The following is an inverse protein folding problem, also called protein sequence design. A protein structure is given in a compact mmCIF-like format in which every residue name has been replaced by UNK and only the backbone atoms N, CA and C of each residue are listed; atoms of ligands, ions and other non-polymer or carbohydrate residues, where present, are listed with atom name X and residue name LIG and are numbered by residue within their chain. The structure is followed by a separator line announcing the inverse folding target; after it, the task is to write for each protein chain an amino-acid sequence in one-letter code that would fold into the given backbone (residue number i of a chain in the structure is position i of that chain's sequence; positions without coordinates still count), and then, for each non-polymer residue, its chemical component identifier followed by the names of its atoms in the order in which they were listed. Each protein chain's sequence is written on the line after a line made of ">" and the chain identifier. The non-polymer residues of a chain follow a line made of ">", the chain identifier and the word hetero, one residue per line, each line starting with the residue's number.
data_IF_340565228954
#
_entry.id   IF_340565228954
#
_cell.length_a   1.000
_cell.length_b   1.000
_cell.length_c   1.000
_cell.angle_alpha   90.00
_cell.angle_beta   90.00
_cell.angle_gamma   90.00
#
_symmetry.space_group_name_H-M   'P 1'
#
loop_
_entity.id
_entity.type
_entity.pdbx_description
1 polymer ?
#
# COMPACT_ATOMS: atom_id res chain seq x y z
N UNK A 1 29.41 -41.76 -24.75
CA UNK A 1 30.21 -40.22 -25.12
C UNK A 1 29.13 -39.69 -24.49
N UNK A 2 28.66 -39.52 -22.83
CA UNK A 2 27.09 -38.98 -22.66
C UNK A 2 27.37 -37.58 -22.34
N UNK A 3 26.45 -37.06 -22.96
CA UNK A 3 26.65 -34.98 -22.94
C UNK A 3 26.44 -34.55 -21.67
N UNK A 4 27.31 -34.08 -20.73
CA UNK A 4 27.29 -32.70 -19.98
C UNK A 4 25.91 -32.77 -19.19
N UNK A 5 26.27 -32.92 -18.07
CA UNK A 5 25.92 -31.65 -16.94
C UNK A 5 25.17 -30.68 -16.84
N UNK A 6 24.30 -30.17 -16.44
CA UNK A 6 23.90 -29.06 -15.85
C UNK A 6 23.65 -28.16 -16.64
N UNK A 7 22.04 -27.94 -17.06
CA UNK A 7 21.11 -27.40 -16.09
C UNK A 7 21.59 -26.20 -15.57
N UNK A 8 21.86 -25.29 -16.72
CA UNK A 8 21.56 -23.62 -16.44
C UNK A 8 19.71 -23.07 -15.75
N UNK A 9 19.92 -23.54 -14.40
CA UNK A 9 18.91 -23.01 -13.73
C UNK A 9 18.99 -21.83 -13.50
N UNK A 10 18.58 -20.50 -14.43
CA UNK A 10 18.65 -19.32 -14.22
C UNK A 10 18.77 -18.68 -12.77
N UNK A 11 19.56 -18.46 -11.78
CA UNK A 11 19.29 -17.60 -10.70
C UNK A 11 18.81 -16.74 -10.80
N UNK A 12 17.34 -16.40 -11.05
CA UNK A 12 16.02 -15.26 -11.34
C UNK A 12 15.45 -15.31 -10.07
N UNK A 13 15.47 -16.01 -8.68
CA UNK A 13 14.48 -16.12 -7.98
C UNK A 13 14.91 -15.32 -6.26
N UNK A 14 15.55 -14.47 -6.08
CA UNK A 14 16.09 -13.49 -4.83
C UNK A 14 15.99 -12.11 -5.28
N UNK A 15 14.35 -11.70 -5.46
CA UNK A 15 14.63 -10.02 -5.57
C UNK A 15 13.27 -9.57 -5.58
N UNK A 16 12.33 -10.04 -5.62
CA UNK A 16 10.92 -9.88 -5.72
C UNK A 16 10.40 -10.27 -3.86
N UNK A 17 10.52 -9.72 -2.95
CA UNK A 17 9.70 -9.61 -2.10
C UNK A 17 8.74 -8.78 -2.27
N UNK A 18 7.43 -8.88 -3.27
CA UNK A 18 6.35 -7.96 -3.49
C UNK A 18 5.54 -7.88 -2.23
N UNK A 19 5.57 -6.53 -2.44
CA UNK A 19 4.46 -6.67 -0.73
C UNK A 19 3.32 -7.12 -1.34
N UNK A 20 2.94 -7.53 -1.26
CA UNK A 20 1.14 -8.27 -0.99
C UNK A 20 0.17 -7.04 -1.38
N UNK A 21 -0.06 -6.62 -2.52
CA UNK A 21 -0.78 -5.46 -3.39
C UNK A 21 -0.07 -3.91 -3.43
N UNK A 22 0.62 -4.09 -4.05
CA UNK A 22 0.40 -2.67 -5.23
C UNK A 22 -0.68 -2.59 -5.59
N UNK A 23 -1.39 -0.88 -5.23
CA UNK A 23 -2.17 -0.81 -5.55
C UNK A 23 -1.98 -0.53 -7.50
N UNK A 24 -0.70 0.25 -7.67
CA UNK A 24 -0.37 0.13 -8.33
C UNK A 24 0.22 -1.17 -9.39
N UNK A 25 -0.41 -1.81 -9.59
CA UNK A 25 0.06 -2.81 -10.51
C UNK A 25 0.66 -2.45 -12.01
N UNK A 26 1.73 -2.44 -12.11
CA UNK A 26 2.50 -1.71 -13.33
C UNK A 26 1.84 -1.83 -14.57
N UNK A 27 1.42 -0.42 -14.97
CA UNK A 27 0.97 -0.22 -16.55
C UNK A 27 1.55 1.25 -16.94
N UNK A 28 2.57 1.45 -17.32
CA UNK A 28 3.20 2.92 -18.02
C UNK A 28 1.89 3.52 -18.47
N UNK A 29 0.65 3.36 -18.61
CA UNK A 29 -0.41 4.64 -18.68
C UNK A 29 -1.10 4.81 -17.68
N UNK A 30 -0.52 5.31 -16.79
CA UNK A 30 -1.24 5.10 -15.50
C UNK A 30 -2.42 5.82 -15.17
N UNK A 31 -3.28 6.39 -16.80
CA UNK A 31 -4.78 6.52 -16.43
C UNK A 31 -5.57 4.92 -15.83
N UNK A 32 -4.79 3.62 -15.69
CA UNK A 32 -5.54 2.79 -15.26
C UNK A 32 -5.20 2.60 -13.66
N UNK A 33 -4.07 3.75 -12.66
CA UNK A 33 -3.96 3.30 -11.77
C UNK A 33 -5.10 4.22 -10.91
N UNK A 34 -5.22 5.09 -11.30
CA UNK A 34 -6.50 5.75 -10.48
C UNK A 34 -7.73 4.97 -10.77
N UNK A 35 -7.92 4.77 -11.60
CA UNK A 35 -9.85 3.62 -12.13
C UNK A 35 -9.33 2.31 -11.23
N UNK A 36 -8.09 1.61 -10.92
CA UNK A 36 -8.06 0.47 -10.50
C UNK A 36 -8.12 0.89 -8.74
N UNK A 37 -7.72 2.22 -8.08
CA UNK A 37 -7.49 2.51 -7.10
C UNK A 37 -8.80 2.72 -6.40
N UNK A 38 -9.56 3.52 -7.18
CA UNK A 38 -11.16 3.86 -6.87
C UNK A 38 -11.87 2.89 -6.69
N UNK A 39 -11.88 1.61 -7.93
CA UNK A 39 -12.75 0.50 -7.72
C UNK A 39 -12.17 -0.76 -6.39
N UNK A 40 -10.83 -0.27 -6.23
CA UNK A 40 -10.52 -1.12 -5.15
C UNK A 40 -10.96 -0.26 -3.53
N UNK A 41 -10.76 1.02 -3.30
CA UNK A 41 -11.43 1.89 -2.38
C UNK A 41 -13.61 1.75 -2.37
N UNK A 42 -13.80 1.50 -3.40
CA UNK A 42 -15.49 1.20 -3.59
C UNK A 42 -15.90 0.24 -3.26
N UNK A 43 -14.78 -0.94 -3.16
CA UNK A 43 -15.06 -1.78 -2.62
C UNK A 43 -15.72 -2.39 -0.97
N UNK A 44 -16.14 -3.38 -0.97
CA UNK A 44 -16.82 -4.07 -0.22
C UNK A 44 -16.19 -4.16 1.27
N UNK A 45 -14.59 -4.57 1.09
CA UNK A 45 -13.33 -4.54 1.61
C UNK A 45 -12.76 -2.99 2.86
N UNK A 46 -12.55 -3.10 3.84
CA UNK A 46 -11.86 -2.16 4.03
C UNK A 46 -10.60 -1.69 3.60
N UNK A 47 -10.02 -0.75 3.41
CA UNK A 47 -8.56 -0.50 1.88
C UNK A 47 -7.56 0.47 3.08
N UNK A 48 -6.20 -0.15 3.29
CA UNK A 48 -5.30 0.61 3.87
C UNK A 48 -4.38 1.14 3.06
N UNK A 49 -3.93 2.21 2.97
CA UNK A 49 -3.31 2.55 1.86
C UNK A 49 -1.95 3.60 2.09
N UNK A 50 -1.10 3.14 1.90
CA UNK A 50 0.36 3.77 2.56
C UNK A 50 0.85 4.63 0.94
N UNK A 51 0.68 5.93 1.53
CA UNK A 51 1.36 6.98 0.44
C UNK A 51 2.49 7.26 0.38
N UNK A 52 4.07 6.68 -0.11
CA UNK A 52 5.09 6.59 0.29
C UNK A 52 5.58 7.53 -1.19
N UNK A 53 6.65 7.29 -1.05
CA UNK A 53 8.07 8.02 -2.33
C UNK A 53 9.09 6.71 -2.27
N UNK A 54 9.21 6.38 -3.54
CA UNK A 54 10.65 5.22 -3.73
C UNK A 54 11.81 6.11 -3.90
N UNK A 55 11.90 7.30 -3.81
CA UNK A 55 13.54 7.40 -3.70
C UNK A 55 14.22 7.36 -2.84
N UNK A 56 15.51 7.38 -3.19
CA UNK A 56 16.47 6.79 -2.50
C UNK A 56 16.82 8.27 -1.54
N UNK A 57 16.20 9.27 -1.68
CA UNK A 57 16.22 10.41 -0.83
C UNK A 57 15.68 10.28 0.47
N UNK A 58 14.24 9.55 -0.11
CA UNK A 58 13.09 9.65 1.20
C UNK A 58 13.38 8.45 2.54
N UNK A 59 14.77 8.69 3.28
CA UNK A 59 14.85 7.86 4.41
C UNK A 59 13.90 7.31 5.32
N UNK A 60 12.89 7.85 5.49
CA UNK A 60 11.19 7.92 6.49
C UNK A 60 10.66 7.01 5.72
N UNK A 61 10.52 7.26 4.91
CA UNK A 61 9.61 6.27 3.32
C UNK A 61 9.98 4.83 3.22
N UNK A 62 11.32 4.61 3.43
CA UNK A 62 12.18 3.53 3.19
C UNK A 62 12.12 2.59 4.21
N UNK A 63 12.25 3.47 5.61
CA UNK A 63 11.86 2.79 7.15
C UNK A 63 10.33 2.45 6.96
N UNK A 64 9.38 2.91 6.70
CA UNK A 64 8.42 2.49 7.05
C UNK A 64 7.86 1.28 6.28
N UNK A 65 8.47 0.80 5.24
CA UNK A 65 7.79 0.19 4.23
C UNK A 65 7.95 -1.15 4.64
N UNK A 66 9.27 -1.55 5.40
CA UNK A 66 9.14 -3.04 6.23
C UNK A 66 7.94 -3.11 7.09
N UNK A 67 7.83 -2.24 7.97
CA UNK A 67 6.56 -1.86 8.79
C UNK A 67 5.79 -2.07 8.71
N UNK A 68 5.15 -1.37 7.31
CA UNK A 68 3.98 -1.31 6.68
C UNK A 68 3.63 -3.06 6.24
N UNK A 69 4.62 -3.87 5.30
CA UNK A 69 4.28 -5.05 5.01
C UNK A 69 3.91 -6.24 6.17
N UNK A 70 4.94 -5.44 7.23
CA UNK A 70 4.32 -6.23 8.67
C UNK A 70 2.94 -6.12 9.02
N UNK A 71 2.50 -4.93 9.36
CA UNK A 71 0.98 -4.75 9.58
C UNK A 71 0.56 -5.17 8.59
N UNK A 72 0.51 -4.68 7.05
CA UNK A 72 -0.14 -5.45 6.45
C UNK A 72 -0.60 -7.32 5.97
N UNK A 73 0.62 -7.78 6.38
CA UNK A 73 0.38 -8.88 6.62
C UNK A 73 -0.84 -9.45 7.63
N UNK A 74 -0.76 -9.10 8.87
CA UNK A 74 -1.57 -9.26 10.01
C UNK A 74 -3.05 -8.44 9.74
N UNK A 75 -3.27 -7.37 9.08
CA UNK A 75 -4.54 -6.75 8.36
C UNK A 75 -5.10 -7.50 7.38
N UNK A 76 -4.67 -8.26 6.26
CA UNK A 76 -5.01 -9.30 5.56
C UNK A 76 -5.83 -10.39 6.50
N UNK A 77 -5.08 -10.83 7.50
CA UNK A 77 -5.82 -11.97 7.76
C UNK A 77 -7.17 -11.64 8.33
N UNK A 78 -7.31 -9.99 9.11
CA UNK A 78 -8.62 -9.59 9.72
C UNK A 78 -9.50 -8.82 8.44
N UNK A 79 -8.97 -9.26 7.01
CA UNK A 79 -10.03 -9.06 6.00
C UNK A 79 -9.99 -7.73 5.71
N UNK A 80 -8.69 -7.23 5.77
CA UNK A 80 -8.55 -5.88 5.17
C UNK A 80 -7.59 -5.82 3.73
N UNK A 81 -7.54 -4.97 3.14
CA UNK A 81 -6.95 -4.40 2.16
C UNK A 81 -5.84 -3.80 2.64
N UNK A 82 -4.76 -3.99 1.75
CA UNK A 82 -3.60 -3.09 2.00
C UNK A 82 -2.96 -2.71 0.67
N UNK A 83 -2.27 -1.60 0.60
CA UNK A 83 -1.75 -1.11 -0.68
C UNK A 83 -0.57 0.61 -0.69
N UNK A 84 0.08 -0.13 -1.27
CA UNK A 84 1.16 1.39 -1.32
C UNK A 84 0.72 2.13 -2.71
N UNK A 85 0.75 3.41 -2.79
CA UNK A 85 0.86 4.02 -3.60
C UNK A 85 2.20 4.98 -3.73
N UNK A 86 2.92 4.79 -4.93
CA UNK A 86 3.79 5.80 -5.36
C UNK A 86 3.84 7.18 -5.46
N UNK A 87 4.28 8.23 -5.22
CA UNK A 87 3.79 9.74 -4.96
C UNK A 87 4.56 9.96 -6.44
N UNK A 88 5.80 9.90 -6.22
CA UNK A 88 6.45 10.18 -7.18
C UNK A 88 5.81 10.02 -8.99
N UNK A 89 4.87 8.90 -8.88
CA UNK A 89 4.75 8.42 -10.49
C UNK A 89 4.05 9.27 -11.10
N UNK A 90 3.82 10.46 -11.63
CA UNK A 90 3.23 11.06 -12.61
C UNK A 90 1.43 10.99 -12.51
N UNK A 91 1.42 9.86 -12.80
CA UNK A 91 -0.08 9.04 -12.55
C UNK A 91 -0.73 9.55 -11.67
N UNK A 92 0.31 9.35 -10.00
CA UNK A 92 -0.60 9.19 -8.97
C UNK A 92 -0.81 10.90 -8.59
N UNK A 93 -0.31 11.62 -9.47
CA UNK A 93 0.00 13.26 -8.45
C UNK A 93 -1.70 13.74 -8.35
N UNK A 94 -2.31 13.20 -9.02
CA UNK A 94 -3.73 13.50 -9.26
C UNK A 94 -4.53 12.63 -7.59
N UNK A 95 -3.53 11.54 -7.43
CA UNK A 95 -4.36 10.70 -6.00
C UNK A 95 -4.07 11.81 -3.85
N UNK A 96 -2.65 12.22 -4.61
CA UNK A 96 -1.83 12.75 -3.88
C UNK A 96 -2.93 13.92 -3.27
N UNK A 97 -3.78 14.94 -4.47
CA UNK A 97 -4.28 16.06 -4.18
C UNK A 97 -5.79 15.57 -3.59
N UNK A 98 -6.36 14.87 -4.22
CA UNK A 98 -7.82 14.58 -4.51
C UNK A 98 -7.68 13.78 -2.95
N UNK A 99 -6.95 13.10 -2.41
CA UNK A 99 -6.78 12.23 -1.09
C UNK A 99 -6.50 13.47 0.28
N UNK A 100 -6.02 14.67 -0.12
CA UNK A 100 -5.66 15.39 0.84
C UNK A 100 -3.72 14.68 1.52
N UNK A 101 -3.04 14.49 0.48
CA UNK A 101 -2.20 13.91 1.07
C UNK A 101 -1.03 14.96 1.44
N UNK A 102 -0.57 15.57 2.59
CA UNK A 102 0.29 17.03 2.74
C UNK A 102 1.61 16.16 3.15
N UNK A 103 1.67 15.07 3.68
CA UNK A 103 2.99 14.90 4.02
C UNK A 103 3.00 13.60 3.91
N UNK A 104 4.34 13.15 3.31
CA UNK A 104 5.13 11.69 3.19
C UNK A 104 6.04 10.89 4.55
N UNK A 105 6.05 9.85 4.31
CA UNK A 105 5.07 8.93 4.43
C UNK A 105 3.89 9.10 5.02
N UNK A 106 2.53 8.82 4.50
CA UNK A 106 1.26 8.75 5.51
C UNK A 106 0.55 7.64 5.07
N UNK A 107 -0.60 7.38 5.68
CA UNK A 107 -1.81 5.78 5.34
C UNK A 107 -2.72 6.83 5.76
N UNK A 108 -3.75 6.01 4.81
CA UNK A 108 -5.17 6.08 4.44
C UNK A 108 -5.93 5.23 4.69
N UNK A 109 -6.95 5.54 5.99
CA UNK A 109 -8.25 4.30 5.92
C UNK A 109 -9.09 4.32 4.88
N UNK A 110 -9.54 3.51 3.76
CA UNK A 110 -10.58 3.51 3.20
C UNK A 110 -11.91 2.52 3.19
N UNK A 111 -12.80 3.25 3.15
CA UNK A 111 -14.12 1.97 3.28
C UNK A 111 -15.20 2.59 2.63
N UNK A 112 -15.66 1.49 1.62
CA UNK A 112 -17.07 1.81 0.42
C UNK A 112 -16.52 3.45 0.02
N UNK A 113 -15.55 3.74 -0.64
CA UNK A 113 -15.01 4.57 -0.90
C UNK A 113 -14.59 6.11 -0.34
N UNK A 114 -14.91 5.72 0.66
CA UNK A 114 -14.63 7.18 1.91
C UNK A 114 -13.42 6.99 2.91
N UNK A 115 -12.42 8.34 2.63
CA UNK A 115 -11.25 8.14 3.37
C UNK A 115 -12.23 8.03 5.11
N UNK A 116 -11.52 7.25 5.82
CA UNK A 116 -12.28 6.96 7.11
C UNK A 116 -10.98 7.84 8.53
N UNK A 117 -10.13 7.61 8.13
CA UNK A 117 -9.00 7.99 8.74
C UNK A 117 -7.52 8.32 8.29
N UNK A 118 -6.63 9.12 8.58
CA UNK A 118 -5.22 9.46 8.23
C UNK A 118 -4.18 9.13 9.78
N UNK A 119 -3.19 8.89 8.94
CA UNK A 119 -2.34 8.77 10.05
C UNK A 119 -0.75 8.84 9.12
N UNK A 120 -0.54 10.15 9.90
CA UNK A 120 1.25 11.15 8.73
C UNK A 120 2.18 10.44 9.93
N UNK A 121 3.39 10.07 9.19
CA UNK A 121 4.66 10.19 9.38
C UNK A 121 4.89 8.71 9.76
N UNK A 122 6.28 8.27 9.85
CA UNK A 122 6.81 6.94 10.33
C UNK A 122 6.23 6.33 11.51
N UNK A 123 5.76 4.84 11.31
CA UNK A 123 4.83 4.14 11.99
C UNK A 123 5.34 3.44 12.20
N UNK A 124 5.22 2.19 13.64
CA UNK A 124 6.16 1.12 13.47
C UNK A 124 4.63 0.24 13.24
N UNK A 125 5.11 -1.43 12.67
CA UNK A 125 4.09 -2.19 12.53
C UNK A 125 2.81 -2.23 13.59
N UNK A 126 3.22 -2.17 14.51
CA UNK A 126 1.86 -2.38 16.09
C UNK A 126 1.28 -1.09 15.83
N UNK A 127 1.94 0.34 15.70
CA UNK A 127 1.02 1.48 15.50
C UNK A 127 0.27 1.95 14.61
N UNK A 128 0.42 0.98 13.14
CA UNK A 128 -0.60 0.86 12.39
C UNK A 128 -1.54 -0.07 12.59
N UNK A 129 -1.95 -1.39 12.97
CA UNK A 129 -2.41 -2.30 13.43
C UNK A 129 -3.65 -1.76 14.32
N UNK A 130 -2.53 -0.66 15.83
CA UNK A 130 -4.01 -0.15 17.01
C UNK A 130 -4.26 1.35 15.82
N UNK A 131 -3.84 1.85 15.39
CA UNK A 131 -4.47 2.85 14.50
C UNK A 131 -5.92 2.53 14.13
N UNK A 132 -5.65 1.16 12.62
CA UNK A 132 -6.59 0.82 12.34
C UNK A 132 -7.70 0.26 13.08
N UNK A 133 -7.71 -0.60 14.06
CA UNK A 133 -8.45 -1.14 15.00
C UNK A 133 -9.20 0.43 15.78
N UNK A 134 -8.91 1.37 15.95
CA UNK A 134 -9.02 2.40 16.99
C UNK A 134 -9.95 3.16 16.03
N UNK A 135 -9.86 3.26 14.51
CA UNK A 135 -10.68 3.74 13.44
C UNK A 135 -11.20 3.12 12.99
N UNK A 136 -11.76 1.93 13.13
CA UNK A 136 -13.06 1.19 12.80
C UNK A 136 -14.44 1.11 14.04
N UNK A 137 -13.68 1.25 15.33
CA UNK A 137 -14.35 1.71 16.86
C UNK A 137 -15.05 2.70 16.62
N UNK A 138 -14.56 4.38 16.33
CA UNK A 138 -14.67 5.33 16.36
C UNK A 138 -15.45 5.74 14.77
N UNK A 139 -15.82 5.09 13.52
CA UNK A 139 -16.71 5.27 12.57
C UNK A 139 -17.70 5.14 12.80
N UNK A 140 -17.99 6.69 13.39
CA UNK A 140 -19.35 7.08 13.53
C UNK A 140 -20.20 6.79 12.46
N UNK A 141 -20.20 6.38 11.28
CA UNK A 141 -21.04 6.42 10.20
C UNK A 141 -21.51 4.96 10.06
N UNK A 142 -20.77 3.81 10.87
CA UNK A 142 -21.42 2.41 11.17
C UNK A 142 -22.63 2.57 11.52
N UNK A 143 -23.25 3.51 12.17
CA UNK A 143 -24.50 3.72 12.78
C UNK A 143 -25.72 4.15 11.83
N UNK A 144 -24.93 3.82 10.70
CA UNK A 144 -26.40 4.60 9.38
C UNK A 144 -26.30 3.12 8.44
#
# INVERSE_FOLDING_TARGET
>A
MLPWLAVLLPLCLLGKKQLPVTLTAGNPDGRKGEKAFLETINGTKSVVVSFTSLRTSCKPCAELQPEFAKAAKKLKKKGFLCGVVDTDLAVNVNLKDVHNVTSIPSMHLFRKGLGLSKLEGFQSSSSIEQWVAWSKRHDKRRLL
#
